data_IF_077160738340
#
_entry.id   IF_077160738340
#
_cell.length_a   1.000
_cell.length_b   1.000
_cell.length_c   1.000
_cell.angle_alpha   90.00
_cell.angle_beta   90.00
_cell.angle_gamma   90.00
#
_symmetry.space_group_name_H-M   'P 1'
#
loop_
_entity.id
_entity.type
_entity.pdbx_description
1 polymer ?
#
# COMPACT_ATOMS: atom_id res chain seq x y z
N UNK A 1 12.67 7.14 6.38
CA UNK A 1 12.05 6.23 7.86
C UNK A 1 10.67 5.17 6.73
N UNK A 2 10.43 4.11 6.86
CA UNK A 2 10.19 3.25 6.49
C UNK A 2 8.92 2.80 7.56
N UNK A 3 7.69 2.37 6.77
CA UNK A 3 6.60 2.27 7.98
C UNK A 3 5.33 1.07 7.47
N UNK A 4 5.38 0.41 8.34
CA UNK A 4 4.96 -1.19 7.94
C UNK A 4 3.72 -1.32 8.87
N UNK A 5 2.74 -1.53 8.60
CA UNK A 5 1.61 -1.57 9.38
C UNK A 5 0.11 -2.35 8.74
N UNK A 6 -0.39 -3.36 10.04
CA UNK A 6 -1.76 -3.89 9.87
C UNK A 6 -2.90 -3.18 10.53
N UNK A 7 -4.11 -3.75 10.95
CA UNK A 7 -5.05 -3.44 12.13
C UNK A 7 -4.70 -2.79 13.28
N UNK A 8 -3.81 -4.32 13.96
CA UNK A 8 -3.49 -4.34 14.68
C UNK A 8 -2.03 -3.37 15.49
N UNK A 9 -1.24 -3.25 14.83
CA UNK A 9 0.45 -3.04 14.69
C UNK A 9 0.81 -1.75 13.82
N UNK A 10 1.43 -0.84 14.15
CA UNK A 10 2.81 -0.37 13.94
C UNK A 10 4.09 -0.32 13.41
N UNK A 11 4.51 -0.32 12.50
CA UNK A 11 6.02 -0.43 12.85
C UNK A 11 7.08 0.60 11.77
N UNK A 12 7.73 0.96 12.45
CA UNK A 12 8.55 2.30 11.82
C UNK A 12 10.06 2.07 12.01
N UNK A 13 10.76 2.10 10.54
CA UNK A 13 12.13 1.62 10.47
C UNK A 13 12.72 2.99 10.04
N UNK A 14 14.12 3.20 10.80
CA UNK A 14 14.71 4.29 9.94
C UNK A 14 15.66 3.86 9.24
N UNK A 15 15.59 4.15 7.79
CA UNK A 15 17.22 3.60 7.10
C UNK A 15 17.48 4.81 6.02
N UNK A 16 18.57 4.69 5.86
CA UNK A 16 19.38 5.90 4.67
C UNK A 16 18.88 4.81 3.31
N UNK A 17 18.52 3.29 3.15
CA UNK A 17 18.32 2.88 1.92
C UNK A 17 16.69 3.89 1.77
N UNK A 18 16.65 3.21 0.31
CA UNK A 18 15.50 4.19 0.06
C UNK A 18 15.44 2.19 -0.79
N UNK A 19 15.90 1.23 -1.01
CA UNK A 19 16.31 0.09 -1.75
C UNK A 19 15.53 -1.19 -1.23
N UNK A 20 15.46 -2.32 -1.67
CA UNK A 20 15.10 -3.50 -1.29
C UNK A 20 15.57 -3.86 0.06
N UNK A 21 17.38 -3.52 -0.05
CA UNK A 21 17.77 -3.91 0.79
C UNK A 21 17.34 -3.66 2.75
N UNK A 22 16.10 -2.12 2.27
CA UNK A 22 15.98 -2.23 3.77
C UNK A 22 15.06 -3.58 3.96
N UNK A 23 13.75 -3.39 3.15
CA UNK A 23 12.70 -4.25 3.55
C UNK A 23 13.33 -5.79 3.96
N UNK A 24 14.51 -6.05 3.14
CA UNK A 24 15.17 -7.50 3.51
C UNK A 24 15.85 -7.51 4.97
N UNK A 25 16.21 -6.65 5.22
CA UNK A 25 17.04 -6.59 6.76
C UNK A 25 15.85 -6.01 7.43
N UNK A 26 14.73 -5.84 7.16
CA UNK A 26 13.02 -5.84 8.85
C UNK A 26 12.36 -6.85 8.23
N UNK A 27 12.63 -7.76 7.21
CA UNK A 27 11.90 -8.95 6.88
C UNK A 27 13.16 -10.09 6.38
N UNK A 28 13.74 -10.75 6.98
CA UNK A 28 14.51 -11.82 6.55
C UNK A 28 14.35 -12.80 5.98
N UNK A 29 12.84 -13.09 6.20
CA UNK A 29 12.33 -14.07 4.95
C UNK A 29 11.13 -13.55 4.88
N UNK A 30 11.24 -12.18 3.94
CA UNK A 30 9.88 -11.49 3.66
C UNK A 30 8.62 -12.20 4.68
N UNK A 31 7.55 -12.07 3.78
CA UNK A 31 6.29 -11.83 4.70
C UNK A 31 5.18 -12.93 4.24
N UNK A 32 5.99 -14.32 4.06
CA UNK A 32 5.06 -15.23 2.88
C UNK A 32 3.67 -16.18 4.01
N UNK A 33 3.05 -15.40 4.91
CA UNK A 33 2.07 -15.46 5.44
C UNK A 33 0.92 -14.39 5.73
N UNK A 34 1.37 -13.28 4.73
CA UNK A 34 1.02 -11.94 4.52
C UNK A 34 0.92 -11.30 2.98
N UNK A 35 -0.18 -10.62 2.99
CA UNK A 35 -0.58 -9.87 2.03
C UNK A 35 0.37 -8.56 2.02
N UNK A 36 1.28 -7.88 1.19
CA UNK A 36 1.91 -6.82 0.97
C UNK A 36 1.17 -5.59 -0.02
N UNK A 37 0.64 -4.75 0.98
CA UNK A 37 -0.29 -3.39 -0.05
C UNK A 37 0.77 -2.59 0.44
N UNK A 38 0.97 -1.96 -1.32
CA UNK A 38 1.62 -0.75 -1.59
C UNK A 38 1.69 -0.25 -2.47
N UNK A 39 2.48 0.99 -2.65
CA UNK A 39 2.28 2.10 -3.91
C UNK A 39 2.55 1.96 -5.38
N UNK A 40 2.92 0.71 -5.25
CA UNK A 40 3.53 0.43 -7.07
C UNK A 40 5.33 0.50 -6.80
N UNK A 41 5.63 0.82 -5.56
CA UNK A 41 7.42 1.41 -5.53
C UNK A 41 8.18 -0.22 -5.98
N UNK A 42 8.64 0.13 -6.78
CA UNK A 42 9.50 -1.07 -7.55
C UNK A 42 10.17 -2.37 -6.46
N UNK A 43 10.82 -1.89 -5.68
CA UNK A 43 11.17 -2.81 -4.52
C UNK A 43 9.93 -3.45 -3.77
N UNK A 44 9.15 -3.32 -3.36
CA UNK A 44 8.03 -3.35 -2.90
C UNK A 44 7.24 -5.20 -3.47
N UNK A 45 7.75 -5.23 -5.06
CA UNK A 45 7.29 -6.48 -5.35
C UNK A 45 8.71 -7.57 -5.22
N UNK A 46 9.55 -7.02 -4.90
CA UNK A 46 11.01 -7.93 -4.84
C UNK A 46 10.43 -8.90 -3.25
N UNK A 47 9.72 -8.09 -2.44
CA UNK A 47 9.44 -8.76 -1.02
C UNK A 47 9.02 -10.12 -1.39
N UNK A 48 9.62 -11.26 -0.39
CA UNK A 48 8.47 -12.14 -0.70
C UNK A 48 7.59 -12.37 0.06
N UNK A 49 6.48 -11.58 -0.48
CA UNK A 49 5.01 -12.03 0.55
C UNK A 49 4.05 -12.88 -0.24
N UNK A 50 3.35 -13.86 0.59
CA UNK A 50 2.19 -14.61 -0.21
C UNK A 50 1.46 -13.66 -1.05
N UNK A 51 0.81 -12.88 -1.12
CA UNK A 51 0.08 -12.01 -1.87
C UNK A 51 1.04 -10.49 -1.91
N UNK A 52 0.34 -9.77 -3.39
CA UNK A 52 0.34 -8.41 -3.16
C UNK A 52 -0.85 -7.75 -3.59
N UNK A 53 -1.16 -6.65 -2.78
CA UNK A 53 -2.07 -5.56 -3.59
C UNK A 53 -1.60 -4.25 -3.71
N UNK A 54 -1.79 -3.68 -5.05
CA UNK A 54 -1.09 -2.41 -5.43
C UNK A 54 -2.34 -1.27 -4.66
N UNK A 55 -1.94 -0.55 -4.62
CA UNK A 55 -3.11 0.90 -4.04
C UNK A 55 -3.81 1.38 -5.05
N UNK A 56 -4.93 0.86 -4.81
CA UNK A 56 -5.73 1.71 -6.06
C UNK A 56 -6.07 2.77 -6.48
N UNK A 57 -6.04 3.70 -5.29
CA UNK A 57 -6.16 5.82 -4.87
C UNK A 57 -4.44 6.07 -5.58
N UNK A 58 -3.56 5.06 -5.46
CA UNK A 58 -2.36 5.90 -6.49
C UNK A 58 -2.91 5.58 -7.67
N UNK A 59 -3.07 3.97 -8.36
CA UNK A 59 -4.05 3.71 -9.98
C UNK A 59 -4.68 5.23 -9.97
N UNK A 60 -5.77 5.55 -9.64
CA UNK A 60 -6.46 6.28 -9.93
C UNK A 60 -6.21 7.45 -10.18
N UNK A 61 -5.38 8.02 -9.08
CA UNK A 61 -4.65 9.58 -9.59
C UNK A 61 -3.71 9.20 -10.71
N UNK A 62 -2.65 8.12 -10.77
CA UNK A 62 -2.42 8.13 -12.16
C UNK A 62 -2.94 8.39 -13.58
N UNK A 63 -4.15 7.47 -13.60
CA UNK A 63 -5.06 7.30 -14.69
C UNK A 63 -5.52 8.31 -14.57
N UNK A 64 -5.86 9.11 -14.11
CA UNK A 64 -6.44 10.33 -14.15
C UNK A 64 -5.38 11.28 -14.98
N UNK A 65 -4.29 11.59 -14.08
CA UNK A 65 -3.17 11.95 -15.26
C UNK A 65 -2.92 12.02 -16.87
N UNK A 66 -3.33 11.18 -16.60
CA UNK A 66 -2.94 10.19 -18.16
C UNK A 66 -4.47 11.10 -18.78
N UNK A 67 -5.54 10.68 -18.57
CA UNK A 67 -6.51 10.55 -19.17
C UNK A 67 -6.23 12.57 -19.42
N UNK A 68 -5.82 13.53 -18.37
CA UNK A 68 -5.55 14.71 -18.82
C UNK A 68 -4.56 14.96 -19.86
N UNK A 69 -3.32 14.36 -19.92
CA UNK A 69 -2.25 14.58 -20.97
C UNK A 69 -2.67 13.91 -21.90
N UNK A 70 -3.74 12.56 -22.34
CA UNK A 70 -3.79 12.30 -23.62
C UNK A 70 -5.48 12.43 -23.61
N UNK A 71 -5.98 13.45 -23.80
CA UNK A 71 -7.88 12.96 -23.78
C UNK A 71 -8.57 12.31 -24.91
N UNK A 72 -7.66 12.37 -25.92
CA UNK A 72 -8.08 10.91 -27.16
C UNK A 72 -7.57 9.40 -26.54
N UNK A 73 -7.01 9.05 -25.65
CA UNK A 73 -7.05 7.76 -25.79
C UNK A 73 -7.78 7.63 -24.60
N UNK A 74 -8.84 6.55 -25.01
CA UNK A 74 -9.86 5.88 -24.16
C UNK A 74 -9.20 4.72 -23.37
N UNK A 75 -8.15 3.93 -23.20
CA UNK A 75 -7.45 2.81 -22.43
C UNK A 75 -7.55 3.59 -21.25
N UNK A 76 -7.11 4.15 -20.73
CA UNK A 76 -7.11 4.93 -19.28
C UNK A 76 -8.43 5.42 -18.10
N UNK A 77 -9.38 6.34 -19.59
CA UNK A 77 -10.96 6.37 -19.04
C UNK A 77 -11.58 5.05 -18.41
N UNK A 78 -11.29 3.80 -19.36
CA UNK A 78 -11.73 2.76 -19.61
C UNK A 78 -11.36 1.91 -18.19
N UNK A 79 -9.73 2.08 -17.76
CA UNK A 79 -9.43 1.12 -16.97
C UNK A 79 -9.77 1.75 -15.40
N UNK A 80 -10.32 3.39 -15.58
CA UNK A 80 -10.58 4.13 -14.00
C UNK A 80 -11.72 3.56 -14.09
N UNK A 81 -12.93 3.30 -14.43
CA UNK A 81 -14.18 3.25 -15.22
C UNK A 81 -14.77 1.88 -14.38
N UNK A 82 -13.37 0.52 -14.46
CA UNK A 82 -13.08 -1.04 -14.09
C UNK A 82 -12.98 -0.39 -12.61
N UNK A 83 -11.70 0.57 -12.39
CA UNK A 83 -11.42 0.18 -10.82
C UNK A 83 -12.00 1.14 -10.11
N UNK A 84 -12.89 1.93 -10.47
CA UNK A 84 -14.37 2.29 -9.66
C UNK A 84 -15.19 0.99 -9.48
N UNK A 85 -15.94 0.52 -10.26
CA UNK A 85 -16.81 -0.60 -10.39
C UNK A 85 -16.42 -1.49 -9.55
N UNK A 86 -14.92 -1.60 -9.31
CA UNK A 86 -14.32 -2.72 -8.46
C UNK A 86 -14.44 -2.22 -6.97
N UNK A 87 -13.98 -1.36 -6.67
CA UNK A 87 -14.31 -0.43 -5.43
C UNK A 87 -15.20 -0.18 -5.03
N UNK A 88 -16.50 -0.39 -6.05
CA UNK A 88 -18.04 -0.05 -5.08
C UNK A 88 -18.39 -1.39 -5.27
N UNK A 89 -17.89 -2.48 -5.93
CA UNK A 89 -18.81 -3.77 -5.91
C UNK A 89 -18.12 -4.32 -4.61
N UNK A 90 -16.88 -4.19 -3.90
CA UNK A 90 -15.69 -4.10 -2.13
C UNK A 90 -17.14 -3.51 -1.74
N UNK A 91 -17.44 -2.75 -1.76
CA UNK A 91 -18.46 -2.12 -0.74
C UNK A 91 -19.85 -2.81 -0.06
N UNK A 92 -20.37 -3.29 -1.51
CA UNK A 92 -21.68 -4.35 -1.23
C UNK A 92 -21.53 -5.83 -1.14
N UNK A 93 -20.18 -6.44 -0.97
CA UNK A 93 -19.86 -7.39 -0.61
C UNK A 93 -19.91 -7.38 0.69
N UNK A 94 -20.95 -8.89 1.21
CA UNK A 94 -21.12 -9.41 2.47
C UNK A 94 -19.80 -10.57 2.85
N UNK A 95 -19.78 -10.57 3.98
CA UNK A 95 -18.08 -11.86 4.44
C UNK A 95 -18.80 -13.13 3.33
N UNK A 96 -20.10 -13.59 3.76
CA UNK A 96 -20.66 -14.68 2.84
C UNK A 96 -20.08 -14.65 1.25
N UNK A 97 -20.48 -13.45 0.86
CA UNK A 97 -20.16 -13.85 -0.89
C UNK A 97 -18.46 -13.50 -1.34
N UNK A 98 -17.69 -13.50 -0.27
CA UNK A 98 -16.32 -13.52 -0.40
C UNK A 98 -15.82 -14.83 -0.92
N UNK A 99 -16.59 -16.08 -0.30
CA UNK A 99 -16.10 -17.47 -0.37
C UNK A 99 -16.71 -17.98 -1.70
N UNK A 100 -17.69 -17.65 -2.06
CA UNK A 100 -18.88 -18.12 -3.36
C UNK A 100 -18.34 -17.58 -4.77
N UNK A 101 -18.44 -18.08 -5.65
CA UNK A 101 -18.79 -17.35 -6.85
C UNK A 101 -19.29 -16.26 -6.74
N UNK A 102 -19.14 -15.22 -7.60
CA UNK A 102 -19.46 -14.14 -8.19
C UNK A 102 -18.99 -14.07 -9.66
N UNK A 103 -20.13 -13.74 -10.49
CA UNK A 103 -20.33 -13.15 -11.59
C UNK A 103 -19.99 -11.85 -11.55
N UNK A 104 -19.99 -11.39 -11.11
CA UNK A 104 -19.51 -9.69 -11.33
C UNK A 104 -18.14 -9.73 -10.88
N UNK A 105 -17.84 -10.43 -9.59
CA UNK A 105 -16.13 -10.65 -9.64
C UNK A 105 -15.47 -11.42 -10.96
N UNK A 106 -16.22 -12.38 -11.80
CA UNK A 106 -15.48 -12.89 -13.17
C UNK A 106 -15.37 -11.96 -14.17
N UNK A 107 -16.48 -11.27 -14.26
CA UNK A 107 -16.73 -10.09 -15.26
C UNK A 107 -15.64 -9.04 -15.22
N UNK A 108 -15.05 -8.58 -13.88
CA UNK A 108 -14.52 -7.19 -13.92
C UNK A 108 -12.73 -8.14 -14.07
N UNK A 109 -13.04 -9.46 -13.93
CA UNK A 109 -11.42 -9.79 -14.19
C UNK A 109 -11.04 -10.21 -15.40
N UNK A 110 -12.22 -10.58 -16.34
CA UNK A 110 -12.07 -10.55 -17.90
C UNK A 110 -11.81 -9.28 -18.30
N UNK A 111 -12.85 -8.41 -18.36
CA UNK A 111 -12.49 -6.79 -18.45
C UNK A 111 -11.19 -6.45 -18.04
N UNK A 112 -10.55 -6.68 -17.23
CA UNK A 112 -9.05 -6.28 -16.63
C UNK A 112 -8.20 -6.88 -17.74
N UNK A 113 -8.67 -7.84 -18.23
CA UNK A 113 -7.81 -8.77 -19.39
C UNK A 113 -7.95 -8.20 -20.47
N UNK A 114 -8.83 -7.87 -20.62
CA UNK A 114 -9.14 -7.30 -22.34
C UNK A 114 -8.53 -5.99 -22.55
N UNK A 115 -8.60 -4.92 -21.46
CA UNK A 115 -8.15 -3.80 -21.48
C UNK A 115 -6.42 -3.71 -21.06
N UNK A 116 -6.04 -5.01 -20.46
CA UNK A 116 -4.49 -5.24 -20.18
C UNK A 116 -3.94 -5.55 -21.90
N UNK A 117 -4.75 -6.55 -22.73
CA UNK A 117 -3.97 -7.03 -24.04
C UNK A 117 -4.58 -5.84 -24.71
N UNK A 118 -5.37 -4.67 -24.55
CA UNK A 118 -5.27 -3.55 -25.74
C UNK A 118 -4.38 -3.00 -25.82
N UNK A 119 -3.75 -2.77 -27.47
CA UNK A 119 -2.69 -2.21 -27.54
C UNK A 119 -3.34 -0.68 -27.69
N UNK A 120 -1.78 -0.26 -26.51
CA UNK A 120 -2.24 1.25 -26.84
C UNK A 120 -1.27 2.25 -27.48
N UNK A 121 -1.33 3.39 -28.03
CA UNK A 121 -0.65 4.05 -29.48
C UNK A 121 0.63 4.28 -28.84
N UNK A 122 1.89 4.30 -29.62
CA UNK A 122 3.45 4.36 -28.86
C UNK A 122 3.47 5.81 -28.88
N UNK A 123 2.72 6.71 -29.22
CA UNK A 123 2.54 8.52 -28.99
C UNK A 123 1.81 8.70 -27.68
N UNK A 124 1.31 7.56 -26.83
CA UNK A 124 0.94 7.88 -25.76
C UNK A 124 1.61 7.23 -24.36
N UNK A 125 2.56 7.55 -24.56
CA UNK A 125 4.00 6.81 -24.19
C UNK A 125 3.35 6.49 -22.61
N UNK A 126 3.31 7.55 -21.58
CA UNK A 126 2.70 6.97 -20.10
C UNK A 126 1.73 6.30 -20.22
N UNK A 127 0.82 6.11 -20.62
CA UNK A 127 -0.51 4.78 -21.14
C UNK A 127 0.37 3.82 -21.33
N UNK A 128 0.96 3.41 -22.26
CA UNK A 128 1.44 2.49 -22.51
C UNK A 128 2.57 1.60 -21.51
N UNK A 129 3.34 2.86 -20.92
CA UNK A 129 4.21 2.09 -19.88
C UNK A 129 3.42 1.96 -18.67
N UNK A 130 2.09 2.72 -17.67
CA UNK A 130 1.49 1.89 -17.07
C UNK A 130 1.02 1.53 -17.24
N UNK A 131 0.44 1.10 -18.67
CA UNK A 131 -0.41 -1.07 -18.72
C UNK A 131 0.27 -1.86 -18.84
N UNK A 132 1.97 -1.57 -19.37
CA UNK A 132 3.20 -2.96 -19.79
C UNK A 132 2.90 -3.38 -17.84
N UNK A 133 3.24 -1.96 -17.58
CA UNK A 133 3.79 -2.12 -15.28
C UNK A 133 2.09 -3.31 -14.91
N UNK A 134 1.18 -2.65 -15.22
CA UNK A 134 -0.12 -3.09 -14.38
C UNK A 134 -0.06 -5.07 -15.36
N UNK A 135 -0.01 -4.98 -16.36
CA UNK A 135 -0.02 -6.34 -17.06
C UNK A 135 0.91 -7.42 -16.33
N UNK A 136 2.05 -6.79 -15.88
CA UNK A 136 3.40 -7.26 -15.47
C UNK A 136 2.93 -7.67 -13.70
N UNK A 137 1.81 -7.48 -13.29
CA UNK A 137 1.33 -7.24 -12.08
C UNK A 137 0.11 -7.92 -11.55
N UNK A 138 -0.90 -7.70 -12.75
CA UNK A 138 -1.97 -7.91 -12.96
C UNK A 138 -2.69 -9.21 -11.97
N UNK A 139 -2.27 -10.12 -11.08
CA UNK A 139 -2.26 -10.33 -10.12
C UNK A 139 -3.31 -9.80 -8.82
N UNK A 140 -1.99 -8.37 -8.62
CA UNK A 140 -2.40 -7.21 -7.55
C UNK A 140 -3.32 -6.36 -7.82
N UNK A 141 -3.72 -6.64 -8.81
CA UNK A 141 -4.78 -5.43 -8.84
C UNK A 141 -6.03 -5.42 -8.75
N UNK A 142 -6.40 -6.97 -8.18
CA UNK A 142 -8.23 -7.41 -8.09
C UNK A 142 -7.82 -7.83 -6.81
N UNK A 143 -6.85 -8.26 -6.36
CA UNK A 143 -6.90 -9.11 -5.36
C UNK A 143 -7.60 -9.00 -4.18
N UNK A 144 -7.61 -7.77 -3.93
CA UNK A 144 -8.84 -7.44 -2.49
C UNK A 144 -10.31 -7.55 -2.83
N UNK A 145 -10.87 -7.84 -4.01
CA UNK A 145 -12.08 -8.18 -4.07
C UNK A 145 -12.30 -10.21 -4.03
N UNK A 146 -11.21 -10.94 -3.58
CA UNK A 146 -10.95 -11.88 -3.08
C UNK A 146 -10.94 -12.17 -1.36
N UNK A 147 -10.47 -10.92 -0.92
CA UNK A 147 -10.27 -11.20 0.77
C UNK A 147 -10.43 -9.90 1.61
N UNK A 148 -11.38 -10.48 2.46
CA UNK A 148 -12.39 -9.32 3.36
C UNK A 148 -11.57 -8.61 3.71
N UNK A 149 -9.94 -9.15 4.03
CA UNK A 149 -9.40 -8.09 4.66
C UNK A 149 -8.06 -7.45 4.03
N UNK A 150 -8.15 -7.41 3.11
CA UNK A 150 -7.31 -6.89 2.13
C UNK A 150 -7.97 -5.43 1.69
N UNK A 151 -7.19 -3.96 2.18
CA UNK A 151 -7.68 -3.20 1.97
C UNK A 151 -7.70 -2.43 0.40
N UNK A 152 -8.94 -1.91 -0.19
CA UNK A 152 -8.15 -1.39 -1.62
C UNK A 152 -7.07 -0.50 -1.82
N UNK A 153 -6.55 0.22 -0.74
CA UNK A 153 -5.46 0.65 -0.76
C UNK A 153 -4.61 1.31 0.39
N UNK A 154 -3.58 2.02 0.51
CA UNK A 154 -2.33 1.69 1.87
C UNK A 154 -2.26 3.29 1.93
N UNK A 155 -3.73 3.86 2.91
CA UNK A 155 -4.27 5.04 3.09
C UNK A 155 -3.77 5.03 5.08
N UNK A 156 -3.45 3.61 5.64
CA UNK A 156 -3.15 3.41 6.77
C UNK A 156 -1.59 3.94 7.05
N UNK A 157 -0.70 3.65 5.74
CA UNK A 157 0.52 3.23 5.93
C UNK A 157 1.16 5.30 5.67
N UNK A 158 0.05 5.66 4.97
CA UNK A 158 0.03 7.07 4.84
C UNK A 158 -0.19 7.47 5.91
N UNK A 159 -0.93 7.01 6.60
CA UNK A 159 -1.40 7.90 8.01
C UNK A 159 -0.28 8.41 8.61
N UNK A 160 0.47 7.22 9.43
CA UNK A 160 1.40 6.90 9.90
C UNK A 160 2.69 7.84 9.18
N UNK A 161 2.82 7.34 8.15
CA UNK A 161 3.69 8.37 7.63
C UNK A 161 3.47 9.86 7.60
N UNK A 162 2.56 10.58 7.32
CA UNK A 162 2.01 11.85 7.71
C UNK A 162 2.75 12.39 9.50
N UNK A 163 2.68 11.63 10.14
CA UNK A 163 3.19 11.77 11.77
C UNK A 163 4.49 12.16 11.58
N UNK A 164 5.03 11.55 10.59
CA UNK A 164 6.56 11.92 10.31
C UNK A 164 6.77 13.11 9.88
N UNK A 165 6.04 12.81 8.52
CA UNK A 165 6.79 14.53 8.02
C UNK A 165 6.19 15.82 8.78
N UNK A 166 4.90 15.45 9.44
CA UNK A 166 4.98 16.35 10.63
C UNK A 166 5.91 16.84 11.32
N UNK A 167 6.98 15.91 12.05
CA UNK A 167 7.96 16.39 12.52
C UNK A 167 9.19 16.54 12.49
N UNK A 168 9.17 16.30 10.66
CA UNK A 168 10.52 16.86 9.84
C UNK A 168 9.55 18.39 9.65
N UNK A 169 8.55 18.56 9.45
CA UNK A 169 8.06 20.34 9.21
C UNK A 169 8.31 20.89 10.28
N UNK A 170 8.70 20.30 11.28
CA UNK A 170 8.33 21.49 12.62
C UNK A 170 9.63 21.49 13.43
N UNK A 171 10.32 20.58 13.36
CA UNK A 171 11.79 20.19 14.08
C UNK A 171 12.90 20.03 13.18
N UNK A 172 12.66 20.26 11.53
CA UNK A 172 13.63 20.07 10.63
C UNK A 172 13.98 18.63 10.74
N UNK A 173 15.20 18.06 10.07
CA UNK A 173 15.79 17.00 9.74
C UNK A 173 16.05 16.35 11.21
N UNK A 174 16.14 14.91 11.33
CA UNK A 174 16.87 14.43 12.65
C UNK A 174 18.51 14.68 12.26
N UNK A 175 18.92 14.94 13.58
CA UNK A 175 20.47 15.75 13.94
C UNK A 175 21.35 14.47 14.22
N UNK A 176 21.13 13.24 14.28
CA UNK A 176 21.56 11.89 14.46
C UNK A 176 20.36 10.68 14.00
N UNK A 177 21.47 9.68 14.06
CA UNK A 177 21.18 8.27 13.23
C UNK A 177 20.44 7.93 14.68
N UNK A 178 20.52 7.78 15.55
CA UNK A 178 19.90 7.90 17.11
C UNK A 178 18.85 8.09 17.27
N UNK A 179 18.83 9.08 17.09
CA UNK A 179 17.46 10.43 17.51
C UNK A 179 16.58 9.96 16.41
N UNK A 180 16.93 9.73 15.38
CA UNK A 180 15.97 8.68 14.08
C UNK A 180 15.35 7.42 14.52
N UNK A 181 16.37 6.79 15.09
CA UNK A 181 15.92 5.34 15.07
C UNK A 181 15.04 5.21 16.76
N UNK A 182 15.33 5.93 17.92
CA UNK A 182 14.29 6.09 19.12
C UNK A 182 13.33 7.12 18.66
N UNK A 183 13.18 7.92 17.77
CA UNK A 183 12.24 8.70 17.29
C UNK A 183 10.73 6.89 16.64
N UNK A 184 11.87 6.63 15.71
CA UNK A 184 10.88 5.02 14.83
C UNK A 184 10.52 4.24 16.53
N UNK A 185 11.45 3.80 16.85
CA UNK A 185 10.61 3.06 18.01
C UNK A 185 9.56 3.05 19.00
N UNK A 186 9.48 4.84 19.36
CA UNK A 186 8.82 5.17 20.38
C UNK A 186 7.36 5.52 19.70
N UNK A 187 7.43 6.06 18.20
CA UNK A 187 6.66 6.21 17.20
C UNK A 187 5.44 5.05 17.05
N UNK A 188 6.18 3.87 16.76
CA UNK A 188 5.70 2.40 16.11
C UNK A 188 5.07 2.41 17.58
N UNK A 189 5.48 2.00 19.07
CA UNK A 189 4.86 2.01 20.08
C UNK A 189 3.71 2.82 20.16
N UNK A 190 3.91 3.72 20.26
CA UNK A 190 2.80 4.64 20.28
C UNK A 190 1.67 4.69 19.31
N UNK A 191 1.34 4.45 17.71
CA UNK A 191 0.75 4.01 17.04
C UNK A 191 0.19 2.88 17.57
N UNK A 192 0.92 1.71 18.06
CA UNK A 192 0.62 0.05 18.09
C UNK A 192 -0.30 0.56 19.46
N UNK A 193 -0.04 1.11 20.55
CA UNK A 193 -0.79 1.63 21.64
C UNK A 193 -1.87 1.92 21.44
N UNK A 194 -1.83 2.81 20.66
CA UNK A 194 -3.42 3.71 20.30
C UNK A 194 -4.30 2.48 19.31
N UNK A 195 -3.91 1.66 18.76
CA UNK A 195 -4.68 0.56 17.82
C UNK A 195 -5.09 -0.90 18.87
N UNK A 196 -4.08 -1.02 19.78
CA UNK A 196 -4.66 -1.55 20.85
C UNK A 196 -5.70 -1.25 21.56
N UNK A 197 -6.18 -0.01 21.71
CA UNK A 197 -7.18 1.05 22.13
C UNK A 197 -6.79 1.14 24.28
N UNK A 198 -5.01 0.77 23.77
CA UNK A 198 -4.33 1.09 25.58
C UNK A 198 -3.77 2.51 25.66
N UNK A 199 -3.88 2.61 26.89
CA UNK A 199 -3.22 4.08 27.55
C UNK A 199 -1.54 4.26 27.21
N UNK A 200 -1.60 5.12 25.93
CA UNK A 200 0.04 5.32 25.81
C UNK A 200 1.17 5.84 27.12
N UNK A 201 0.42 6.70 28.06
CA UNK A 201 1.06 7.30 29.21
C UNK A 201 1.68 5.80 30.32
N UNK A 202 1.17 4.48 30.51
CA UNK A 202 1.34 3.27 30.87
C UNK A 202 1.83 2.75 30.18
N UNK A 203 2.09 2.37 28.67
CA UNK A 203 2.95 2.08 27.63
C UNK A 203 4.28 3.05 27.78
N UNK A 204 4.35 3.92 27.60
CA UNK A 204 5.61 4.67 27.54
C UNK A 204 6.59 4.58 29.32
N UNK A 205 5.63 4.78 30.36
CA UNK A 205 6.19 4.09 31.60
C UNK A 205 6.61 2.99 31.89
N UNK A 206 5.54 1.99 31.45
CA UNK A 206 6.54 0.67 31.59
C UNK A 206 7.92 0.81 30.81
N UNK A 207 7.92 1.13 29.76
CA UNK A 207 9.26 0.99 29.18
C UNK A 207 10.51 1.38 29.84
N UNK A 208 10.20 3.09 30.11
CA UNK A 208 11.11 3.78 30.97
C UNK A 208 11.49 3.06 32.24
N UNK A 209 10.85 2.09 32.73
CA UNK A 209 11.00 1.38 34.13
C UNK A 209 11.92 0.09 33.58
N UNK A 210 12.07 -0.54 32.50
CA UNK A 210 13.02 -1.78 32.06
C UNK A 210 13.57 -0.99 31.54
N UNK A 211 14.26 0.66 31.33
CA UNK A 211 15.52 0.89 29.97
C UNK A 211 16.72 1.49 31.14
N UNK A 212 16.30 1.19 32.66
CA UNK A 212 17.11 1.95 34.21
C UNK A 212 17.77 0.76 34.54
N UNK A 213 17.54 -0.82 34.35
CA UNK A 213 18.61 -1.84 34.74
C UNK A 213 19.57 -1.89 33.51
#
# INVERSE_FOLDING_TARGET
MWTWQNDDLTFIVHSDNRGFKTIEDTFINGLPNATLQHDRFACHFNCNALHHQICLSHLLRDLQYIIELYPQCQWPTEMKALIVQALQLKKELTASQYYGKSEERQSLMIKLNELLGLTVSENHSKARTLQKNLLKHQPSILYFLYHPKVPPDNNGAERAIRNIKVKQKISGQFKSEDGANSFAVLRSLIDTTIKSKQNVLNALSLIAKFGTE
#
